data_IF_914464305100
#
_entry.id   IF_914464305100
#
_cell.length_a   1.000
_cell.length_b   1.000
_cell.length_c   1.000
_cell.angle_alpha   90.00
_cell.angle_beta   90.00
_cell.angle_gamma   90.00
#
_symmetry.space_group_name_H-M   'P 1'
#
loop_
_entity.id
_entity.type
_entity.pdbx_description
1 polymer ?
#
# COMPACT_ATOMS: atom_id res chain seq x y z
N UNK A 1 10.42 18.12 8.56
CA UNK A 1 9.47 17.80 9.98
C UNK A 1 7.87 18.23 9.63
N UNK A 2 7.71 18.20 8.22
CA UNK A 2 6.61 18.62 7.92
C UNK A 2 5.59 16.79 7.03
N UNK A 3 6.05 16.55 7.31
CA UNK A 3 5.70 14.82 6.79
C UNK A 3 4.29 14.62 7.10
N UNK A 4 3.65 14.97 8.09
CA UNK A 4 2.27 14.37 9.02
C UNK A 4 1.18 14.83 8.75
N UNK A 5 1.16 16.41 8.45
CA UNK A 5 -0.15 17.04 7.97
C UNK A 5 -1.25 16.55 7.70
N UNK A 6 -1.39 16.29 6.19
CA UNK A 6 -2.02 15.71 5.04
C UNK A 6 -2.65 14.26 5.65
N UNK A 7 -1.66 13.64 6.08
CA UNK A 7 -1.67 11.87 7.01
C UNK A 7 -2.92 12.14 8.26
N UNK A 8 -2.52 12.96 9.27
CA UNK A 8 -3.24 13.76 10.26
C UNK A 8 -4.90 14.07 10.07
N UNK A 9 -4.59 15.03 8.62
CA UNK A 9 -5.98 15.43 8.74
C UNK A 9 -6.80 14.53 7.51
N UNK A 10 -6.28 12.98 6.82
CA UNK A 10 -6.93 12.00 6.73
C UNK A 10 -7.89 11.05 7.58
N UNK A 11 -6.73 11.10 8.71
CA UNK A 11 -6.78 9.71 9.26
C UNK A 11 -8.19 10.07 10.57
N UNK A 12 -8.02 12.16 10.84
CA UNK A 12 -8.85 12.57 11.54
C UNK A 12 -10.21 12.29 10.75
N UNK A 13 -10.34 12.80 9.59
CA UNK A 13 -11.61 12.66 8.78
C UNK A 13 -12.12 10.88 8.76
N UNK A 14 -11.08 9.89 8.61
CA UNK A 14 -11.46 8.93 8.28
C UNK A 14 -12.27 8.46 9.95
N UNK A 15 -11.55 9.01 11.18
CA UNK A 15 -11.93 8.74 12.22
C UNK A 15 -13.82 9.26 12.65
N UNK A 16 -13.75 10.23 12.03
CA UNK A 16 -14.54 11.37 12.33
C UNK A 16 -15.97 10.94 11.94
N UNK A 17 -15.59 10.23 10.19
CA UNK A 17 -16.67 9.68 9.34
C UNK A 17 -17.34 8.14 10.12
N UNK A 18 -16.12 7.67 10.75
CA UNK A 18 -16.45 6.27 11.69
C UNK A 18 -17.58 6.51 12.62
N UNK A 19 -17.67 7.68 13.29
CA UNK A 19 -17.95 8.03 14.44
C UNK A 19 -19.77 8.66 14.39
N UNK A 20 -19.81 8.81 13.13
CA UNK A 20 -21.09 9.61 12.44
C UNK A 20 -21.90 8.55 11.64
N UNK A 21 -21.05 7.40 10.93
CA UNK A 21 -21.93 6.50 10.75
C UNK A 21 -22.31 5.51 11.87
N UNK A 22 -22.06 5.23 12.52
CA UNK A 22 -22.08 4.25 13.85
C UNK A 22 -23.87 4.19 14.37
N UNK A 23 -24.09 5.62 14.38
CA UNK A 23 -26.10 5.62 14.75
C UNK A 23 -26.71 5.30 13.86
N UNK A 24 -26.35 5.67 12.05
CA UNK A 24 -27.10 5.10 10.75
C UNK A 24 -27.26 3.79 11.25
N UNK A 25 -26.20 2.71 11.13
CA UNK A 25 -26.73 1.26 10.56
C UNK A 25 -27.72 1.27 12.14
N UNK A 26 -28.01 1.81 13.19
CA UNK A 26 -28.25 1.80 14.26
C UNK A 26 -30.16 2.04 14.26
N UNK A 27 -30.41 3.14 13.26
CA UNK A 27 -31.47 2.96 13.40
C UNK A 27 -32.15 2.72 12.58
N UNK A 28 -32.13 1.69 11.75
CA UNK A 28 -32.80 0.57 10.67
C UNK A 28 -33.74 -0.14 11.06
N UNK A 29 -34.38 -0.59 12.16
CA UNK A 29 -35.65 -1.55 12.54
C UNK A 29 -36.15 -1.29 13.77
N UNK A 30 -35.90 -0.71 14.73
CA UNK A 30 -36.54 -0.83 16.26
C UNK A 30 -36.81 0.56 17.10
N UNK A 31 -37.53 0.59 17.80
CA UNK A 31 -38.18 1.27 18.52
C UNK A 31 -37.90 1.88 20.07
N UNK A 32 -36.89 0.83 20.23
CA UNK A 32 -36.41 0.77 22.00
C UNK A 32 -34.86 0.51 21.14
N UNK A 33 -33.49 1.35 21.75
CA UNK A 33 -32.28 0.79 21.77
C UNK A 33 -31.84 -0.79 22.47
N UNK A 34 -31.85 -1.16 22.14
CA UNK A 34 -31.37 -2.29 23.32
C UNK A 34 -30.10 -2.79 23.84
N UNK A 35 -29.71 -2.82 25.39
CA UNK A 35 -28.31 -2.42 25.98
C UNK A 35 -27.34 -3.37 24.98
N UNK A 36 -27.88 -4.65 24.30
CA UNK A 36 -27.03 -5.58 23.47
C UNK A 36 -26.12 -4.44 22.51
N UNK A 37 -26.96 -3.81 21.49
CA UNK A 37 -26.80 -2.98 20.82
C UNK A 37 -25.48 -2.09 20.87
N UNK A 38 -25.73 -0.95 22.17
CA UNK A 38 -24.54 -0.50 22.41
C UNK A 38 -23.00 -0.88 22.83
N UNK A 39 -23.09 -2.52 23.22
CA UNK A 39 -21.83 -3.00 23.42
C UNK A 39 -21.84 -3.62 22.00
N UNK A 40 -21.95 -3.80 20.96
CA UNK A 40 -21.42 -4.21 20.00
C UNK A 40 -20.76 -3.06 19.32
N UNK A 41 -21.44 -2.10 19.30
CA UNK A 41 -20.85 -0.43 18.59
C UNK A 41 -19.91 -0.27 19.55
N UNK A 42 -19.62 -0.50 20.79
CA UNK A 42 -18.57 -0.15 21.46
C UNK A 42 -17.71 -1.25 21.66
N UNK A 43 -17.29 -2.49 21.10
CA UNK A 43 -16.46 -3.11 20.18
C UNK A 43 -16.39 -3.04 19.12
N UNK A 44 -17.06 -2.34 17.98
CA UNK A 44 -16.56 -2.16 16.55
C UNK A 44 -15.81 -0.90 17.04
N UNK A 45 -16.06 -0.08 17.96
CA UNK A 45 -14.83 1.16 18.36
C UNK A 45 -14.00 0.96 18.73
N UNK A 46 -13.89 -0.06 19.52
CA UNK A 46 -12.83 -0.53 20.32
C UNK A 46 -11.45 -1.16 19.16
N UNK A 47 -12.45 -1.94 18.34
CA UNK A 47 -11.41 -3.10 17.06
C UNK A 47 -11.01 -1.83 16.23
N UNK A 48 -11.45 -0.73 15.70
CA UNK A 48 -11.31 0.85 14.68
C UNK A 48 -9.66 1.19 15.91
N UNK A 49 -9.72 1.70 16.77
CA UNK A 49 -8.55 2.14 17.34
C UNK A 49 -7.80 1.36 17.37
N UNK A 50 -7.83 -0.49 17.77
CA UNK A 50 -6.65 -0.78 17.73
C UNK A 50 -6.04 -1.09 16.63
N UNK A 51 -6.93 -1.55 15.51
CA UNK A 51 -6.12 -1.39 13.85
C UNK A 51 -5.31 0.12 13.77
N UNK A 52 -6.41 1.40 13.84
CA UNK A 52 -5.39 2.19 13.66
C UNK A 52 -4.17 3.02 15.23
N UNK A 53 -4.16 1.96 16.28
CA UNK A 53 -2.39 2.18 16.79
C UNK A 53 -1.61 0.71 16.42
N UNK A 54 -2.15 -0.29 15.37
CA UNK A 54 -1.39 -1.09 14.56
C UNK A 54 -1.00 -0.23 13.87
N UNK A 55 -1.48 0.22 12.48
CA UNK A 55 -0.92 1.38 11.70
C UNK A 55 0.16 2.12 11.66
N UNK A 56 -0.26 3.23 13.15
CA UNK A 56 0.48 4.12 13.47
C UNK A 56 1.66 3.38 13.96
N UNK A 57 2.06 2.30 14.86
CA UNK A 57 2.86 1.58 15.31
C UNK A 57 3.57 1.32 13.95
N UNK A 58 2.99 0.43 13.37
CA UNK A 58 3.45 0.02 11.72
C UNK A 58 4.10 1.12 10.88
N UNK A 59 3.81 1.92 10.94
CA UNK A 59 4.89 3.12 10.21
C UNK A 59 5.74 3.54 10.64
N UNK A 60 5.54 3.61 12.29
CA UNK A 60 6.44 4.68 13.33
C UNK A 60 7.79 3.74 12.95
N UNK A 61 7.56 2.12 13.54
CA UNK A 61 8.72 1.28 13.25
C UNK A 61 8.78 0.57 11.34
N UNK A 62 8.50 0.89 11.15
CA UNK A 62 8.88 0.10 9.48
C UNK A 62 8.63 -1.15 9.87
N UNK A 63 7.87 -1.93 10.11
CA UNK A 63 6.92 -2.92 10.46
C UNK A 63 5.94 -3.15 9.80
N UNK A 64 5.74 -5.06 9.46
CA UNK A 64 4.45 -5.42 9.25
C UNK A 64 3.37 -5.48 10.19
N UNK A 65 2.18 -4.15 9.16
CA UNK A 65 1.06 -4.61 10.68
C UNK A 65 0.70 -5.95 10.25
N UNK A 66 0.07 -6.75 9.71
CA UNK A 66 -0.34 -7.87 9.97
C UNK A 66 -0.74 -8.80 10.55
N UNK A 67 0.53 -9.26 11.70
CA UNK A 67 0.65 -10.00 13.19
C UNK A 67 -0.41 -9.26 13.62
N UNK A 68 -0.39 -7.58 14.50
CA UNK A 68 -1.34 -6.38 14.79
C UNK A 68 -2.77 -6.46 14.19
N UNK A 69 -3.19 -6.42 13.15
CA UNK A 69 -4.33 -6.49 12.64
C UNK A 69 -5.00 -8.10 12.49
N UNK A 70 -4.75 -9.00 12.14
CA UNK A 70 -5.42 -10.13 12.92
C UNK A 70 -5.22 -10.82 14.08
N UNK A 71 -4.52 -9.62 15.13
CA UNK A 71 -4.84 -9.94 16.29
C UNK A 71 -6.20 -9.34 16.73
N UNK A 72 -6.32 -7.78 16.12
CA UNK A 72 -7.23 -6.98 16.55
C UNK A 72 -8.81 -8.01 15.71
N UNK A 73 -8.74 -8.07 14.72
CA UNK A 73 -9.88 -8.84 14.24
C UNK A 73 -10.34 -10.12 15.32
N UNK A 74 -9.58 -11.12 15.31
CA UNK A 74 -9.73 -12.21 16.08
C UNK A 74 -10.39 -11.51 17.50
N UNK A 75 -9.87 -10.48 18.05
CA UNK A 75 -10.41 -10.47 19.27
C UNK A 75 -11.72 -9.70 19.05
N UNK A 76 -11.77 -9.38 17.79
CA UNK A 76 -13.53 -8.50 17.71
C UNK A 76 -14.54 -9.61 17.61
N UNK A 77 -14.08 -10.71 16.20
CA UNK A 77 -14.97 -11.83 16.61
C UNK A 77 -15.11 -12.49 18.06
N UNK A 78 -13.88 -12.90 18.84
CA UNK A 78 -14.01 -13.44 20.24
C UNK A 78 -15.10 -12.48 21.14
N UNK A 79 -14.98 -11.20 20.62
CA UNK A 79 -15.81 -10.49 21.81
C UNK A 79 -17.56 -10.62 21.37
N UNK A 80 -17.33 -10.44 19.92
CA UNK A 80 -18.86 -9.98 19.57
C UNK A 80 -19.41 -11.88 19.53
N UNK A 81 -18.89 -13.16 19.47
CA UNK A 81 -18.87 -14.60 20.13
C UNK A 81 -19.45 -14.64 21.74
N UNK A 82 -19.21 -13.97 22.40
CA UNK A 82 -19.11 -13.87 23.71
C UNK A 82 -20.16 -13.63 24.00
N UNK A 83 -20.46 -12.46 23.12
CA UNK A 83 -21.70 -11.64 23.94
C UNK A 83 -23.15 -12.31 23.17
N UNK A 84 -22.83 -12.56 22.27
CA UNK A 84 -24.26 -13.53 21.88
C UNK A 84 -24.56 -15.08 22.27
N UNK A 85 -23.21 -15.47 23.23
CA UNK A 85 -23.40 -16.66 23.97
C UNK A 85 -23.94 -16.23 25.13
N UNK A 86 -24.03 -14.96 25.56
CA UNK A 86 -24.52 -15.08 27.58
C UNK A 86 -25.99 -15.48 27.59
N UNK A 87 -25.93 -15.76 28.60
CA UNK A 87 -26.90 -16.09 29.64
C UNK A 87 -28.61 -15.22 29.15
N UNK A 88 -28.22 -14.09 28.73
CA UNK A 88 -29.47 -13.13 28.56
C UNK A 88 -28.92 -13.03 26.85
N UNK A 89 -29.64 -13.94 25.91
CA UNK A 89 -29.25 -13.78 24.13
C UNK A 89 -29.46 -12.87 23.79
N UNK A 90 -28.11 -12.44 23.41
CA UNK A 90 -27.95 -11.05 22.48
C UNK A 90 -28.06 -12.06 20.88
N UNK A 91 -28.27 -13.05 20.69
CA UNK A 91 -28.28 -13.98 19.89
C UNK A 91 -30.01 -13.26 18.97
N UNK A 92 -29.97 -12.50 17.62
CA UNK A 92 -30.38 -11.74 16.75
C UNK A 92 -31.11 -10.56 16.95
N UNK A 93 -30.65 -9.81 17.72
CA UNK A 93 -31.11 -8.09 17.63
C UNK A 93 -29.91 -7.50 16.70
N UNK A 94 -28.97 -7.68 16.14
CA UNK A 94 -28.55 -6.83 14.92
C UNK A 94 -27.87 -8.09 13.72
N UNK A 95 -28.09 -8.02 12.64
CA UNK A 95 -27.21 -8.16 11.33
C UNK A 95 -25.69 -8.44 12.11
N UNK A 96 -25.22 -8.75 12.88
CA UNK A 96 -23.70 -8.64 13.08
C UNK A 96 -22.51 -8.61 11.57
N UNK A 97 -23.23 -9.07 10.75
CA UNK A 97 -22.77 -8.94 9.60
C UNK A 97 -22.22 -7.16 8.84
N UNK A 98 -23.76 -6.93 9.47
CA UNK A 98 -23.93 -5.56 8.77
C UNK A 98 -22.65 -4.65 9.93
N UNK A 99 -22.62 -4.77 11.02
CA UNK A 99 -21.49 -4.23 11.84
C UNK A 99 -20.22 -4.61 11.64
N UNK A 100 -19.72 -5.54 11.48
CA UNK A 100 -18.74 -6.03 10.58
C UNK A 100 -18.51 -5.88 9.45
N UNK A 101 -18.91 -5.70 8.39
CA UNK A 101 -18.93 -4.98 7.36
C UNK A 101 -18.92 -3.34 7.42
N UNK A 102 -19.08 -2.79 8.04
CA UNK A 102 -18.96 -1.32 8.01
C UNK A 102 -17.61 -0.93 9.11
N UNK A 103 -17.43 -2.13 9.73
CA UNK A 103 -16.04 -1.83 10.40
C UNK A 103 -14.76 -2.11 9.15
N UNK A 104 -15.00 -2.98 8.66
CA UNK A 104 -14.20 -3.47 7.81
C UNK A 104 -13.97 -2.41 6.34
N UNK A 105 -14.94 -1.95 5.98
CA UNK A 105 -15.19 -1.07 5.01
C UNK A 105 -14.76 0.06 5.95
N UNK A 106 -14.26 1.02 7.04
CA UNK A 106 -13.63 2.14 7.67
C UNK A 106 -12.27 1.69 8.13
N UNK A 107 -12.37 0.51 8.02
CA UNK A 107 -10.88 -0.20 8.38
C UNK A 107 -9.90 -0.10 6.85
N UNK A 108 -10.95 -0.28 5.69
CA UNK A 108 -10.59 -0.13 5.03
C UNK A 108 -10.18 1.42 4.21
N UNK A 109 -11.01 2.26 4.39
CA UNK A 109 -10.71 3.51 4.40
C UNK A 109 -9.44 4.13 5.17
N UNK A 110 -9.38 3.37 5.99
CA UNK A 110 -7.74 3.90 6.95
C UNK A 110 -6.51 3.23 6.49
N UNK A 111 -7.03 1.50 5.86
CA UNK A 111 -5.93 1.17 5.05
C UNK A 111 -5.33 2.00 3.89
N UNK A 112 -6.16 2.75 3.49
CA UNK A 112 -5.98 3.56 2.04
C UNK A 112 -5.09 4.97 2.59
N UNK A 113 -5.23 5.45 3.74
CA UNK A 113 -4.42 6.35 4.41
C UNK A 113 -2.86 6.23 4.59
N UNK A 114 -2.86 4.56 4.85
CA UNK A 114 -1.44 4.44 4.90
C UNK A 114 -0.87 3.73 3.65
N UNK A 115 -1.88 3.61 2.48
CA UNK A 115 -1.00 2.54 1.24
C UNK A 115 -0.35 4.13 0.41
N UNK A 116 0.84 3.35 0.09
CA UNK A 116 1.72 4.03 -1.04
C UNK A 116 1.14 3.62 -2.05
N UNK A 117 1.15 4.63 -3.24
CA UNK A 117 0.81 4.76 -4.82
C UNK A 117 2.56 4.17 -5.47
N UNK A 118 1.93 3.13 -6.45
CA UNK A 118 3.11 3.29 -7.37
C UNK A 118 2.59 2.70 -8.81
N UNK A 119 3.08 3.17 -9.78
CA UNK A 119 2.92 3.56 -10.92
C UNK A 119 4.04 2.57 -12.19
N UNK A 120 4.06 2.38 -13.06
CA UNK A 120 4.81 2.70 -14.58
C UNK A 120 4.69 3.78 -15.00
N UNK A 121 6.26 4.68 -14.99
CA UNK A 121 6.10 6.00 -16.17
C UNK A 121 5.40 6.02 -17.43
N UNK A 122 4.93 6.76 -17.90
CA UNK A 122 4.20 6.77 -19.06
C UNK A 122 5.13 6.71 -19.86
N UNK A 123 5.88 7.43 -19.63
CA UNK A 123 7.70 7.71 -20.65
C UNK A 123 8.52 6.22 -20.33
N UNK A 124 9.60 6.24 -22.12
CA UNK A 124 10.11 5.41 -21.83
C UNK A 124 11.50 6.09 -22.00
N UNK A 125 12.68 5.38 -22.12
CA UNK A 125 13.74 6.19 -21.76
C UNK A 125 15.08 5.43 -21.18
N UNK A 126 15.91 5.88 -21.58
CA UNK A 126 17.62 4.72 -21.09
C UNK A 126 18.11 5.06 -19.82
N UNK A 127 18.73 4.34 -19.28
CA UNK A 127 19.32 4.19 -18.20
C UNK A 127 20.10 5.02 -17.20
N UNK A 128 20.24 6.34 -18.22
CA UNK A 128 21.82 7.38 -17.80
C UNK A 128 20.76 8.44 -16.96
N UNK A 129 20.14 8.45 -15.73
CA UNK A 129 19.65 9.44 -14.66
C UNK A 129 20.14 10.15 -14.14
N UNK A 130 21.49 10.12 -14.08
CA UNK A 130 22.05 10.62 -12.93
C UNK A 130 22.81 10.14 -11.60
N UNK A 131 22.29 9.05 -11.59
CA UNK A 131 22.15 8.50 -10.55
C UNK A 131 20.84 8.13 -9.62
N UNK A 132 20.31 7.35 -8.95
CA UNK A 132 19.30 7.47 -8.13
C UNK A 132 17.99 8.72 -7.52
N UNK A 133 18.88 10.16 -7.60
CA UNK A 133 18.28 10.88 -7.05
C UNK A 133 18.06 12.02 -8.83
N UNK A 134 19.00 11.56 -9.45
CA UNK A 134 18.32 12.03 -10.87
C UNK A 134 16.62 10.71 -11.31
N UNK A 135 16.91 9.59 -11.11
CA UNK A 135 15.96 8.78 -11.54
C UNK A 135 14.34 9.20 -10.50
N UNK A 136 14.63 9.59 -9.38
CA UNK A 136 14.02 10.16 -8.36
C UNK A 136 13.29 11.29 -8.94
N UNK A 137 14.05 12.04 -9.45
CA UNK A 137 13.58 13.44 -9.51
C UNK A 137 12.41 13.34 -10.79
N UNK A 138 12.73 12.30 -12.00
CA UNK A 138 11.71 12.26 -12.89
C UNK A 138 10.22 11.54 -12.27
N UNK A 139 10.33 10.73 -11.37
CA UNK A 139 9.48 10.21 -10.88
C UNK A 139 8.41 11.17 -10.35
N UNK A 140 9.30 11.95 -9.46
CA UNK A 140 8.69 13.34 -8.48
C UNK A 140 8.22 14.11 -9.44
N UNK A 141 8.35 14.13 -10.65
CA UNK A 141 8.30 15.16 -12.11
C UNK A 141 6.86 14.79 -12.75
N UNK A 142 6.48 13.46 -12.98
CA UNK A 142 5.58 12.36 -13.33
C UNK A 142 4.42 12.56 -12.87
N UNK A 143 4.72 12.54 -11.08
CA UNK A 143 4.04 12.29 -10.40
C UNK A 143 3.15 13.84 -9.89
N UNK A 144 3.73 15.11 -10.18
CA UNK A 144 3.32 16.61 -10.01
C UNK A 144 2.97 16.43 -10.94
N UNK A 145 3.38 16.31 -12.65
CA UNK A 145 2.51 16.87 -13.66
C UNK A 145 0.97 15.94 -14.02
N UNK A 146 0.89 14.69 -13.11
CA UNK A 146 -0.54 14.22 -13.16
C UNK A 146 -1.13 15.05 -11.78
N UNK A 147 -0.66 15.36 -11.41
CA UNK A 147 -1.22 16.26 -9.51
C UNK A 147 -1.43 15.00 -8.60
N UNK A 148 -0.86 14.39 -8.80
CA UNK A 148 -0.65 13.26 -7.82
C UNK A 148 -0.37 13.43 -6.34
N UNK A 149 0.61 14.68 -6.31
CA UNK A 149 1.09 15.14 -4.85
C UNK A 149 2.18 14.25 -4.38
N UNK A 150 2.24 14.52 -3.40
CA UNK A 150 3.18 13.50 -2.61
C UNK A 150 4.36 13.53 -2.60
N UNK A 151 5.44 12.34 -2.14
CA UNK A 151 6.65 12.36 -2.44
C UNK A 151 6.74 10.75 -3.53
N UNK A 152 7.26 11.01 -4.57
CA UNK A 152 7.97 9.93 -5.37
C UNK A 152 9.13 9.00 -5.38
N UNK A 153 9.69 8.10 -5.80
CA UNK A 153 10.74 7.74 -5.69
C UNK A 153 10.96 6.66 -6.54
N UNK A 154 11.88 6.71 -7.59
CA UNK A 154 12.18 5.40 -8.32
C UNK A 154 12.52 4.00 -7.39
N UNK A 155 12.03 2.90 -8.32
CA UNK A 155 12.27 1.17 -7.89
C UNK A 155 13.15 1.14 -8.58
N UNK A 156 14.52 1.54 -7.72
CA UNK A 156 16.14 1.02 -8.43
C UNK A 156 17.03 0.90 -7.58
N UNK A 157 17.33 -0.17 -7.26
CA UNK A 157 18.95 -0.40 -6.66
C UNK A 157 19.97 0.38 -7.12
N UNK A 158 21.07 0.74 -6.92
CA UNK A 158 22.23 1.35 -7.07
C UNK A 158 23.60 0.12 -6.36
N UNK A 159 25.17 -0.04 -6.95
CA UNK A 159 25.84 -0.45 -6.47
C UNK A 159 25.91 -0.66 -4.85
N UNK A 160 25.43 0.03 -4.15
CA UNK A 160 25.61 0.50 -2.50
C UNK A 160 23.78 0.61 -1.77
N UNK A 161 23.03 0.61 -2.37
CA UNK A 161 22.43 1.19 -1.88
C UNK A 161 20.86 -0.11 -2.76
N UNK A 162 20.47 -0.62 -2.29
CA UNK A 162 19.08 -2.04 -2.22
C UNK A 162 18.10 -0.89 -2.40
N UNK A 163 16.67 -1.26 -3.63
CA UNK A 163 15.91 -0.68 -3.88
C UNK A 163 14.89 -1.23 -2.11
N UNK A 164 15.01 -2.16 -2.02
CA UNK A 164 14.48 -2.50 -0.46
C UNK A 164 14.04 -1.83 0.97
N UNK A 165 15.32 -1.28 0.70
CA UNK A 165 15.68 0.01 1.58
C UNK A 165 15.72 1.65 1.64
N UNK A 166 15.19 1.52 -0.09
CA UNK A 166 15.17 3.04 -0.37
C UNK A 166 13.34 3.27 0.23
N UNK A 167 12.51 1.72 -0.54
CA UNK A 167 11.02 2.03 -0.11
C UNK A 167 10.41 2.22 1.78
N UNK A 168 9.81 3.68 1.59
CA UNK A 168 9.61 3.48 2.72
C UNK A 168 8.39 2.55 3.27
N UNK A 169 8.16 2.47 4.68
CA UNK A 169 6.69 1.43 4.96
C UNK A 169 5.21 2.11 4.16
N UNK A 170 4.46 0.91 4.26
CA UNK A 170 3.54 0.70 3.68
C UNK A 170 2.90 0.06 4.45
N UNK A 171 1.91 0.26 5.37
CA UNK A 171 1.13 -0.39 6.62
C UNK A 171 -0.11 -0.94 5.91
N UNK A 172 -0.94 0.14 5.26
CA UNK A 172 -1.82 -0.04 3.97
C UNK A 172 -1.64 -1.10 3.11
N UNK A 173 -0.42 -1.39 2.54
CA UNK A 173 0.02 -1.86 1.24
C UNK A 173 0.42 -0.88 0.18
N UNK A 174 1.35 -1.34 -1.10
CA UNK A 174 0.86 -0.58 -2.27
C UNK A 174 0.04 -0.86 -3.32
N UNK A 175 -0.86 0.46 -3.78
CA UNK A 175 -2.08 0.31 -4.98
C UNK A 175 -1.10 1.12 -5.75
N UNK A 176 -1.88 0.70 -7.47
CA UNK A 176 -1.71 1.65 -7.90
C UNK A 176 -2.64 2.68 -8.48
N UNK A 177 -2.26 3.46 -9.60
CA UNK A 177 -3.17 4.56 -9.34
C UNK A 177 -4.25 4.31 -9.82
N UNK A 178 -4.92 3.24 -10.04
CA UNK A 178 -6.26 2.61 -10.79
C UNK A 178 -6.78 2.11 -9.28
N UNK A 179 -6.27 2.24 -8.14
CA UNK A 179 -6.78 1.98 -6.70
C UNK A 179 -6.74 -0.07 -6.27
N UNK A 180 -5.78 -0.69 -8.03
CA UNK A 180 -5.42 -2.05 -7.63
C UNK A 180 -4.73 -2.40 -7.20
N UNK A 181 -5.21 -2.95 -5.54
CA UNK A 181 -3.77 -3.43 -4.73
C UNK A 181 -2.49 -4.32 -5.39
N UNK A 182 -1.01 -4.36 -5.48
CA UNK A 182 -0.08 -4.82 -5.88
C UNK A 182 0.37 -5.71 -5.09
N UNK A 183 0.51 -5.09 -3.62
CA UNK A 183 0.77 -5.49 -2.40
C UNK A 183 0.36 -5.81 -0.80
N UNK A 184 0.55 -6.09 0.00
CA UNK A 184 -0.30 -5.88 1.34
C UNK A 184 0.86 -5.05 2.27
N UNK A 185 2.37 -5.02 1.90
CA UNK A 185 2.95 -4.32 2.13
C UNK A 185 4.80 -4.31 1.58
N UNK A 186 5.73 -3.78 2.70
CA UNK A 186 7.17 -3.55 1.90
C UNK A 186 7.42 -5.04 1.55
N UNK A 187 7.64 -5.97 2.50
CA UNK A 187 7.82 -7.40 2.60
C UNK A 187 7.23 -8.31 1.55
N UNK A 188 5.61 -7.99 1.10
CA UNK A 188 5.36 -8.70 0.62
C UNK A 188 5.61 -7.98 -1.24
N UNK A 189 6.17 -6.77 -1.40
CA UNK A 189 7.07 -6.49 -2.70
C UNK A 189 7.86 -7.46 -3.10
N UNK A 190 8.12 -8.38 -2.03
CA UNK A 190 9.95 -9.07 -2.00
C UNK A 190 9.55 -10.72 -2.10
N UNK A 191 8.33 -11.03 -1.58
CA UNK A 191 8.49 -12.30 -0.99
C UNK A 191 8.57 -13.30 -1.64
N UNK A 192 7.86 -13.20 -3.19
CA UNK A 192 7.75 -13.77 -4.28
C UNK A 192 6.91 -13.51 -5.58
N UNK A 193 5.58 -12.79 -5.12
CA UNK A 193 4.53 -12.86 -6.31
C UNK A 193 3.70 -11.84 -5.76
N UNK A 194 3.39 -10.60 -6.53
CA UNK A 194 2.79 -9.20 -6.45
C UNK A 194 1.39 -9.53 -6.98
N UNK A 195 0.15 -9.05 -5.86
CA UNK A 195 -0.99 -9.14 -6.07
C UNK A 195 -1.44 -9.02 -7.53
N UNK A 196 -1.09 -8.14 -8.25
CA UNK A 196 -0.89 -7.35 -9.20
C UNK A 196 0.09 -6.83 -9.75
N UNK A 197 0.24 -6.74 -11.18
CA UNK A 197 1.16 -6.04 -12.17
C UNK A 197 1.29 -4.86 -12.29
N UNK A 198 2.21 -4.36 -11.96
CA UNK A 198 2.26 -2.80 -12.28
C UNK A 198 1.81 -2.05 -13.70
N UNK A 199 1.35 -2.57 -14.54
CA UNK A 199 0.68 -2.12 -15.45
C UNK A 199 0.37 -0.87 -16.25
N UNK A 200 0.12 0.21 -14.69
CA UNK A 200 -0.54 1.24 -15.16
C UNK A 200 0.38 2.58 -14.42
N UNK A 201 -0.06 3.44 -15.96
CA UNK A 201 0.87 4.81 -15.16
C UNK A 201 0.49 5.43 -14.55
N UNK A 202 1.25 6.86 -14.14
CA UNK A 202 0.77 8.14 -13.52
C UNK A 202 -0.60 8.66 -13.50
N UNK A 203 -1.23 8.39 -15.00
CA UNK A 203 -2.31 9.17 -15.62
C UNK A 203 -3.33 8.27 -15.16
N UNK A 204 -3.28 6.67 -14.75
CA UNK A 204 -4.10 5.74 -14.35
C UNK A 204 -4.33 4.69 -15.70
N UNK A 205 -3.53 5.32 -17.12
CA UNK A 205 -3.99 4.88 -18.28
C UNK A 205 -3.24 2.90 -18.44
N UNK A 206 -3.56 2.00 -18.07
CA UNK A 206 -2.73 1.03 -18.79
C UNK A 206 -2.48 0.98 -19.92
N UNK A 207 -0.93 0.80 -19.56
CA UNK A 207 0.24 0.37 -20.89
C UNK A 207 0.24 -0.87 -21.80
N UNK A 208 0.89 -0.70 -22.62
CA UNK A 208 1.44 -1.93 -23.59
C UNK A 208 2.54 -2.38 -22.55
N UNK A 209 2.97 -3.83 -22.33
CA UNK A 209 4.07 -4.15 -21.60
C UNK A 209 5.34 -3.89 -22.26
N UNK A 210 6.33 -3.75 -21.29
CA UNK A 210 7.91 -3.30 -21.36
C UNK A 210 8.54 -3.60 -20.53
N UNK A 211 9.49 -3.27 -20.65
CA UNK A 211 10.82 -3.52 -19.58
C UNK A 211 10.54 -2.27 -19.06
N UNK A 212 11.14 -2.48 -17.74
CA UNK A 212 11.39 -1.82 -16.34
C UNK A 212 12.80 -1.82 -15.65
N UNK A 213 13.46 -0.39 -16.01
CA UNK A 213 14.63 -0.66 -15.11
C UNK A 213 14.53 -0.98 -14.14
N UNK A 214 15.37 -1.54 -13.25
CA UNK A 214 15.27 -1.86 -11.84
C UNK A 214 16.88 -2.12 -11.27
N UNK A 215 18.25 -3.02 -11.75
CA UNK A 215 18.74 -2.98 -11.16
C UNK A 215 18.86 -3.79 -10.02
N UNK A 216 17.39 -4.76 -9.81
CA UNK A 216 17.42 -5.17 -8.32
C UNK A 216 17.06 -6.38 -8.80
N UNK A 217 17.49 -7.12 -7.89
CA UNK A 217 17.48 -9.19 -7.32
C UNK A 217 16.12 -9.25 -7.04
N UNK A 218 15.28 -10.36 -7.30
CA UNK A 218 13.96 -10.62 -6.49
C UNK A 218 13.87 -10.09 -5.34
N UNK A 219 15.14 -10.21 -4.17
CA UNK A 219 14.81 -10.00 -2.89
C UNK A 219 14.84 -8.82 -3.20
N UNK A 220 14.62 -7.91 -3.43
CA UNK A 220 14.89 -6.38 -3.31
C UNK A 220 16.15 -5.87 -3.17
N UNK A 221 17.21 -6.94 -3.04
CA UNK A 221 18.85 -6.10 -2.81
C UNK A 221 19.22 -5.81 -4.13
N UNK A 222 20.43 -5.10 -4.47
CA UNK A 222 21.07 -5.17 -6.19
C UNK A 222 21.55 -5.88 -6.93
N UNK A 223 21.32 -6.03 -7.83
CA UNK A 223 21.15 -7.26 -8.68
C UNK A 223 22.37 -7.24 -9.29
N UNK A 224 22.35 -7.91 -10.54
CA UNK A 224 23.52 -7.90 -11.52
C UNK A 224 23.70 -6.56 -12.63
N UNK A 225 24.57 -5.62 -12.18
CA UNK A 225 25.24 -4.37 -12.62
C UNK A 225 23.65 -3.17 -12.92
N UNK A 226 24.04 -2.13 -12.34
CA UNK A 226 23.38 -0.91 -12.49
C UNK A 226 23.57 0.13 -13.10
N UNK A 227 24.36 -0.11 -14.66
CA UNK A 227 24.26 1.23 -15.68
C UNK A 227 25.92 1.74 -14.86
N UNK A 228 26.81 1.41 -14.40
CA UNK A 228 27.23 2.04 -13.18
C UNK A 228 26.41 3.10 -12.50
N UNK A 229 25.61 2.30 -11.86
CA UNK A 229 24.77 3.62 -11.16
C UNK A 229 24.12 4.54 -11.48
N UNK A 230 23.61 4.35 -12.77
CA UNK A 230 22.46 5.31 -13.62
C UNK A 230 23.25 6.08 -13.99
N UNK A 231 24.87 6.43 -14.41
CA UNK A 231 25.17 7.03 -15.10
C UNK A 231 25.78 7.18 -16.45
N UNK A 232 25.72 5.52 -16.89
CA UNK A 232 26.24 5.25 -17.77
C UNK A 232 25.17 4.46 -18.96
N UNK A 233 25.68 4.30 -20.52
CA UNK A 233 25.26 3.32 -21.12
C UNK A 233 25.84 2.50 -21.34
N UNK A 234 27.25 2.28 -20.97
CA UNK A 234 27.73 1.00 -20.98
C UNK A 234 27.35 -0.67 -19.64
N UNK A 235 27.42 -1.86 -20.15
CA UNK A 235 27.38 -2.67 -19.54
C UNK A 235 25.71 -3.14 -19.57
N UNK A 236 25.89 -4.08 -18.62
CA UNK A 236 24.26 -4.60 -18.63
C UNK A 236 23.56 -4.59 -16.94
N UNK A 237 22.35 -4.03 -17.27
CA UNK A 237 21.24 -4.01 -15.48
C UNK A 237 20.30 -5.26 -15.63
N UNK A 238 20.10 -5.24 -14.90
CA UNK A 238 18.67 -6.71 -14.12
C UNK A 238 17.37 -5.34 -14.70
N UNK A 239 16.43 -6.19 -15.48
CA UNK A 239 15.12 -5.65 -15.68
C UNK A 239 14.20 -6.12 -15.46
N UNK A 240 13.44 -5.31 -14.99
CA UNK A 240 11.36 -6.33 -14.90
C UNK A 240 10.94 -5.79 -15.87
N UNK A 241 9.87 -6.66 -15.89
CA UNK A 241 9.03 -6.41 -17.25
C UNK A 241 7.60 -5.96 -16.41
N UNK A 242 6.80 -4.69 -17.02
CA UNK A 242 5.38 -3.94 -16.18
C UNK A 242 3.88 -4.98 -15.96
N UNK A 243 4.12 -6.21 -16.71
CA UNK A 243 2.96 -6.64 -16.61
C UNK A 243 2.69 -8.25 -15.96
N UNK A 244 4.23 -8.44 -15.53
CA UNK A 244 4.64 -9.44 -14.69
C UNK A 244 4.10 -9.42 -12.90
N UNK A 245 3.70 -10.78 -12.32
CA UNK A 245 3.40 -10.81 -10.52
C UNK A 245 4.77 -11.48 -10.37
N UNK A 246 4.90 -12.15 -10.50
CA UNK A 246 6.38 -13.48 -9.99
C UNK A 246 7.26 -12.25 -10.13
N UNK A 247 8.54 -13.16 -9.62
CA UNK A 247 9.98 -12.33 -9.45
C UNK A 247 10.16 -11.57 -10.81
N UNK A 248 9.69 -11.96 -11.86
CA UNK A 248 9.89 -11.45 -13.00
C UNK A 248 9.18 -9.72 -13.56
N UNK A 249 8.49 -9.39 -12.41
CA UNK A 249 8.30 -7.75 -12.24
C UNK A 249 9.55 -7.03 -11.97
N UNK A 250 10.55 -7.27 -11.38
CA UNK A 250 11.59 -6.80 -10.73
C UNK A 250 12.86 -7.04 -11.49
N UNK A 251 12.74 -8.55 -12.02
CA UNK A 251 13.98 -9.24 -12.61
C UNK A 251 13.69 -10.27 -13.58
N UNK A 252 13.32 -10.42 -14.54
CA UNK A 252 13.34 -11.37 -15.70
C UNK A 252 15.17 -11.78 -16.63
N UNK A 253 15.28 -10.69 -16.60
CA UNK A 253 16.76 -11.21 -17.52
C UNK A 253 17.83 -9.67 -17.50
N UNK A 254 19.10 -9.77 -18.11
CA UNK A 254 19.73 -8.57 -18.03
C UNK A 254 19.74 -8.15 -19.23
N UNK A 255 19.73 -6.80 -19.63
CA UNK A 255 19.39 -5.60 -20.50
C UNK A 255 20.73 -4.61 -20.52
N UNK A 256 21.02 -4.57 -21.61
CA UNK A 256 21.99 -3.93 -22.39
C UNK A 256 21.90 -2.39 -21.73
N UNK A 257 22.69 -1.39 -21.13
CA UNK A 257 22.71 0.10 -20.64
C UNK A 257 22.17 1.21 -21.75
N UNK A 258 22.43 0.89 -23.10
CA UNK A 258 22.53 1.92 -23.94
C UNK A 258 20.88 1.52 -24.82
N UNK A 259 20.01 0.84 -24.30
CA UNK A 259 18.61 0.71 -24.26
C UNK A 259 17.69 1.84 -24.08
N UNK A 260 17.15 2.75 -24.98
CA UNK A 260 16.15 4.25 -25.07
C UNK A 260 14.85 3.77 -24.39
N UNK A 261 14.62 2.52 -24.49
CA UNK A 261 13.01 2.22 -24.62
C UNK A 261 12.63 1.50 -23.41
N UNK A 262 12.89 1.95 -22.52
CA UNK A 262 12.43 0.78 -21.11
C UNK A 262 11.81 1.84 -20.06
N UNK A 263 11.22 1.47 -19.21
CA UNK A 263 10.16 2.48 -18.23
C UNK A 263 11.40 2.25 -17.04
N UNK A 264 10.69 3.30 -15.90
CA UNK A 264 10.53 3.29 -14.41
C UNK A 264 9.24 2.81 -13.99
N UNK A 265 9.48 2.57 -12.75
CA UNK A 265 8.47 2.23 -11.91
C UNK A 265 8.67 3.64 -10.43
N UNK A 266 7.76 3.76 -10.24
CA UNK A 266 8.12 5.14 -9.33
C UNK A 266 7.00 4.72 -8.08
N UNK A 267 7.40 5.12 -7.22
CA UNK A 267 6.51 4.43 -5.87
C UNK A 267 6.39 6.34 -4.62
N UNK A 268 5.30 6.28 -4.04
CA UNK A 268 5.16 7.02 -2.84
C UNK A 268 5.99 6.59 -1.27
N UNK A 269 6.48 7.60 -0.66
CA UNK A 269 7.32 8.15 0.15
C UNK A 269 6.35 8.19 1.72
#
# INVERSE_FOLDING_TARGET
>A
MLRSRPALARIAFVSIAFFASLPLVASAQDANPDRCRAKKVALAAKHFAAVHKCLVKAESKQEDPTPCLDKAEARLTSQIEKLDTARKACASTIDAAALVALVDAQVGELLDVFARRVFRTSTIGGATFGGLAGADAQCQSLADAAGLGGRFIAMLSDSTTDMRDRIGPAPGGFVRIDDVEVATGRLDLFDGTLLAAIQVDENGATTSATEVWTGTSPSGTSGAGTCSDWTSTSGTTQVGVDNQTGFGWSSIYLQFCDRTNVALYCVEQ
#
